data_IF_825897426238
#
_entry.id   IF_825897426238
#
_cell.length_a   1.000
_cell.length_b   1.000
_cell.length_c   1.000
_cell.angle_alpha   90.00
_cell.angle_beta   90.00
_cell.angle_gamma   90.00
#
_symmetry.space_group_name_H-M   'P 1'
#
loop_
_entity.id
_entity.type
_entity.pdbx_description
1 polymer ?
#
# COMPACT_ATOMS: atom_id res chain seq x y z
N UNK A 1 -9.19 19.26 2.99
CA UNK A 1 -7.82 19.30 2.32
C UNK A 1 -7.61 20.37 1.33
N UNK A 2 -6.27 21.13 1.35
CA UNK A 2 -6.13 22.29 0.63
C UNK A 2 -5.48 21.81 -0.79
N UNK A 3 -5.59 22.13 -2.16
CA UNK A 3 -4.96 22.06 -3.51
C UNK A 3 -3.37 21.76 -3.62
N UNK A 4 -2.63 21.35 -3.97
CA UNK A 4 -1.43 21.14 -4.17
C UNK A 4 -0.72 20.21 -2.86
N UNK A 5 -1.29 19.67 -2.18
CA UNK A 5 -1.01 19.09 -0.91
C UNK A 5 -0.38 17.66 -0.81
N UNK A 6 0.37 17.28 -0.46
CA UNK A 6 0.47 15.76 -0.21
C UNK A 6 -0.59 14.88 1.23
N UNK A 7 -1.26 14.26 0.98
CA UNK A 7 -1.82 13.19 2.15
C UNK A 7 -1.48 12.18 2.03
N UNK A 8 -1.03 11.50 3.18
CA UNK A 8 -0.56 10.81 3.71
C UNK A 8 -1.57 9.54 4.96
N UNK A 9 -1.72 8.17 4.14
CA UNK A 9 -2.85 7.56 5.66
C UNK A 9 -2.21 6.52 5.58
N UNK A 10 -1.17 5.97 6.74
CA UNK A 10 -1.22 5.02 7.54
C UNK A 10 -1.95 4.09 7.51
N UNK A 11 -2.25 3.00 7.43
CA UNK A 11 -3.10 2.01 7.73
C UNK A 11 -2.65 0.54 7.31
N UNK A 12 -3.17 -0.83 7.64
CA UNK A 12 -3.00 -2.20 7.26
C UNK A 12 -3.23 -2.25 5.93
N UNK A 13 -4.58 -1.41 5.59
CA UNK A 13 -5.14 -1.99 4.21
C UNK A 13 -5.84 -3.04 4.03
N UNK A 14 -5.90 -3.86 4.51
CA UNK A 14 -6.60 -5.12 4.71
C UNK A 14 -8.12 -5.25 4.55
N UNK A 15 -8.72 -3.78 4.73
CA UNK A 15 -10.15 -4.36 4.29
C UNK A 15 -10.37 -3.05 3.18
N UNK A 16 -10.09 -4.05 2.36
CA UNK A 16 -10.21 -3.25 0.86
C UNK A 16 -11.83 -2.21 0.73
N UNK A 17 -13.00 -2.53 1.06
CA UNK A 17 -13.61 -1.93 0.59
C UNK A 17 -13.78 -0.59 1.31
N UNK A 18 -13.28 -0.38 3.01
CA UNK A 18 -12.66 1.06 3.44
C UNK A 18 -11.64 1.43 2.56
N UNK A 19 -10.42 0.98 2.14
CA UNK A 19 -9.59 2.06 1.40
C UNK A 19 -10.01 2.20 0.52
N UNK A 20 -11.33 1.81 -0.70
CA UNK A 20 -11.71 2.12 -1.92
C UNK A 20 -12.41 3.38 -1.64
N UNK A 21 -13.44 3.10 -0.73
CA UNK A 21 -14.05 4.53 0.08
C UNK A 21 -13.30 6.07 0.38
N UNK A 22 -12.00 5.46 0.82
CA UNK A 22 -11.26 6.79 0.88
C UNK A 22 -10.10 6.64 0.08
N UNK A 23 -10.12 6.03 -1.18
CA UNK A 23 -9.35 6.93 -2.19
C UNK A 23 -10.88 7.47 -3.47
N UNK A 24 -11.84 7.09 -3.32
CA UNK A 24 -12.78 7.49 -4.06
C UNK A 24 -13.11 9.18 -3.86
N UNK A 25 -13.06 9.12 -2.24
CA UNK A 25 -13.19 10.47 -1.66
C UNK A 25 -12.12 11.47 -1.88
N UNK A 26 -10.29 10.88 -1.91
CA UNK A 26 -9.40 11.78 -2.47
C UNK A 26 -9.59 11.77 -3.69
N UNK A 27 -9.97 10.95 -4.92
CA UNK A 27 -10.08 11.20 -6.17
C UNK A 27 -11.12 12.54 -6.49
N UNK A 28 -12.31 12.30 -6.16
CA UNK A 28 -12.84 13.38 -6.01
C UNK A 28 -12.74 14.83 -4.99
N UNK A 29 -11.47 14.80 -4.33
CA UNK A 29 -10.92 16.45 -4.63
C UNK A 29 -9.48 16.10 -5.44
N UNK A 30 -9.23 15.46 -6.00
CA UNK A 30 -8.52 16.19 -7.33
C UNK A 30 -6.79 15.04 -6.94
N UNK A 31 -6.91 14.29 -6.07
CA UNK A 31 -5.59 13.97 -5.71
C UNK A 31 -5.30 12.77 -6.60
N UNK A 32 -3.98 11.92 -7.10
CA UNK A 32 -3.74 10.73 -7.30
C UNK A 32 -3.14 9.65 -6.32
N UNK A 33 -3.77 8.84 -6.78
CA UNK A 33 -3.90 7.79 -5.34
C UNK A 33 -2.74 6.44 -5.68
N UNK A 34 -1.82 6.65 -4.90
CA UNK A 34 -0.99 5.96 -4.90
C UNK A 34 -0.74 5.03 -3.37
N UNK A 35 -0.95 3.29 -3.86
CA UNK A 35 -0.75 2.59 -2.43
C UNK A 35 0.87 2.06 -2.87
N UNK A 36 1.38 1.67 -1.42
CA UNK A 36 2.49 1.35 -1.47
C UNK A 36 2.62 0.38 0.03
N UNK A 37 2.80 -0.79 -0.78
CA UNK A 37 2.96 -2.28 -0.04
C UNK A 37 4.18 -2.39 0.71
N UNK A 38 4.01 -2.62 1.98
CA UNK A 38 5.30 -2.48 2.75
C UNK A 38 5.99 -4.12 3.25
N UNK A 39 6.31 -5.07 2.90
CA UNK A 39 6.37 -6.34 3.08
C UNK A 39 7.51 -6.90 3.85
N UNK A 40 7.52 -7.13 4.81
CA UNK A 40 8.11 -7.63 6.24
C UNK A 40 7.77 -8.92 6.22
N UNK A 41 8.86 -9.61 6.78
CA UNK A 41 9.17 -11.17 7.01
C UNK A 41 8.22 -11.15 8.23
N UNK A 42 7.16 -11.97 7.99
CA UNK A 42 6.32 -12.04 9.38
C UNK A 42 6.91 -12.52 10.90
N UNK A 43 8.48 -13.08 11.01
CA UNK A 43 9.24 -12.77 12.02
C UNK A 43 10.09 -11.90 12.38
N UNK A 44 9.87 -11.33 11.38
CA UNK A 44 10.89 -9.71 12.04
C UNK A 44 9.60 -8.94 12.68
N UNK A 45 8.37 -9.12 11.71
CA UNK A 45 7.09 -8.20 12.86
C UNK A 45 6.92 -8.80 14.01
N UNK A 46 6.39 -10.17 14.14
CA UNK A 46 6.69 -10.76 15.72
C UNK A 46 7.59 -10.24 16.62
N UNK A 47 8.91 -10.23 16.16
CA UNK A 47 9.85 -9.63 17.48
C UNK A 47 9.42 -8.12 17.54
N UNK A 48 9.33 -7.08 16.60
CA UNK A 48 9.52 -5.87 16.78
C UNK A 48 7.92 -6.17 17.84
N UNK A 49 6.79 -6.33 17.84
CA UNK A 49 5.98 -6.90 18.71
C UNK A 49 6.64 -7.21 19.95
N UNK A 50 7.01 -8.06 20.43
CA UNK A 50 7.65 -8.75 21.24
C UNK A 50 8.25 -7.17 21.92
N UNK A 51 9.54 -6.77 21.30
CA UNK A 51 9.87 -5.82 22.08
C UNK A 51 9.34 -5.03 22.42
N UNK A 52 8.56 -4.33 21.53
CA UNK A 52 7.41 -2.84 21.64
C UNK A 52 6.99 -3.69 22.96
N UNK A 53 6.22 -4.56 23.28
CA UNK A 53 5.66 -5.02 24.69
C UNK A 53 6.84 -5.16 25.67
N UNK A 54 7.95 -5.36 25.43
CA UNK A 54 8.85 -5.00 26.66
C UNK A 54 9.16 -3.69 26.92
N UNK A 55 9.19 -2.72 26.41
CA UNK A 55 9.58 -1.68 26.25
C UNK A 55 8.22 -0.47 26.13
N UNK A 56 6.82 -1.42 27.11
CA UNK A 56 5.58 -1.07 27.66
C UNK A 56 4.83 -0.24 26.30
N UNK A 57 5.13 -0.45 25.25
CA UNK A 57 3.99 -0.51 24.20
C UNK A 57 3.02 -1.40 24.18
N UNK A 58 2.39 -0.69 23.39
CA UNK A 58 0.81 -1.69 22.64
C UNK A 58 1.70 -2.88 21.89
N UNK A 59 1.12 -3.94 22.14
CA UNK A 59 1.60 -4.76 21.16
C UNK A 59 0.26 -5.55 20.16
N UNK A 60 -0.05 -6.07 19.12
CA UNK A 60 -0.90 -6.44 18.72
C UNK A 60 -1.10 -7.89 19.00
N UNK A 61 -0.03 -9.00 19.38
CA UNK A 61 0.25 -10.32 19.06
C UNK A 61 0.40 -11.09 18.11
N UNK A 62 1.32 -12.64 18.54
CA UNK A 62 1.75 -13.16 17.16
C UNK A 62 0.52 -13.69 16.65
N UNK A 63 -0.67 -14.02 16.60
CA UNK A 63 -1.68 -14.89 15.76
C UNK A 63 -2.11 -13.99 15.04
N UNK A 64 -2.21 -12.41 15.36
CA UNK A 64 -2.94 -11.67 14.64
C UNK A 64 -1.76 -11.05 13.67
N UNK A 65 -0.14 -10.66 13.80
CA UNK A 65 0.65 -10.72 13.16
C UNK A 65 1.03 -11.67 11.72
N UNK A 66 0.71 -12.87 12.16
CA UNK A 66 0.66 -14.07 11.16
C UNK A 66 -0.25 -14.40 9.94
N UNK A 67 -1.41 -13.32 10.72
CA UNK A 67 -2.34 -13.53 9.75
C UNK A 67 -2.48 -12.39 8.64
N UNK A 68 -1.95 -11.27 8.74
CA UNK A 68 -1.59 -10.47 7.78
C UNK A 68 -1.14 -10.53 6.50
N UNK A 69 -0.01 -11.40 6.01
CA UNK A 69 0.58 -11.38 5.38
C UNK A 69 -0.20 -11.90 4.24
N UNK A 70 -1.10 -13.38 3.98
CA UNK A 70 -2.06 -13.74 3.41
C UNK A 70 -3.11 -12.74 3.16
N UNK A 71 -3.48 -11.96 3.96
CA UNK A 71 -4.66 -10.69 3.57
C UNK A 71 -4.01 -9.92 2.91
N UNK A 72 -3.17 -9.43 3.29
CA UNK A 72 -2.60 -8.01 2.65
C UNK A 72 -2.09 -8.53 0.95
N UNK A 73 -1.49 -9.58 0.91
CA UNK A 73 -1.28 -10.41 -0.53
C UNK A 73 -2.70 -10.76 -1.17
N UNK A 74 -3.58 -10.93 -0.58
CA UNK A 74 -5.21 -10.45 -1.13
C UNK A 74 -5.51 -9.74 -1.86
N UNK A 75 -5.53 -8.91 -0.46
CA UNK A 75 -5.62 -7.20 -1.11
C UNK A 75 -4.49 -6.39 -2.25
N UNK A 76 -3.94 -6.29 -2.05
CA UNK A 76 -2.21 -6.03 -3.07
C UNK A 76 -3.10 -6.31 -4.19
N UNK A 77 -3.42 -7.64 -4.85
CA UNK A 77 -3.91 -8.01 -5.84
C UNK A 77 -5.37 -7.43 -6.15
N UNK A 78 -6.21 -7.10 -5.24
CA UNK A 78 -7.43 -6.54 -5.59
C UNK A 78 -6.99 -5.03 -5.73
N UNK A 79 -6.38 -4.46 -5.22
CA UNK A 79 -5.34 -3.10 -5.48
C UNK A 79 -5.01 -2.86 -6.61
N UNK A 80 -4.07 -3.70 -7.34
CA UNK A 80 -3.45 -3.77 -8.71
C UNK A 80 -4.58 -4.42 -9.73
N UNK A 81 -5.75 -5.37 -9.82
CA UNK A 81 -6.74 -5.28 -10.63
C UNK A 81 -7.65 -3.89 -10.91
N UNK A 82 -7.72 -3.10 -9.86
CA UNK A 82 -8.29 -1.68 -9.84
C UNK A 82 -7.74 -1.22 -11.09
N UNK A 83 -6.06 -1.01 -10.76
CA UNK A 83 -5.51 -0.07 -11.15
C UNK A 83 -5.61 -0.83 -12.60
N UNK A 84 -5.85 -1.50 -12.76
CA UNK A 84 -5.42 -2.22 -14.54
C UNK A 84 -6.87 -1.75 -15.28
N UNK A 85 -8.45 -1.25 -14.81
CA UNK A 85 -9.07 -0.83 -15.19
C UNK A 85 -9.65 0.64 -15.36
N UNK A 86 -10.08 0.75 -16.25
CA UNK A 86 -10.35 2.51 -17.20
C UNK A 86 -10.34 3.18 -16.22
N UNK A 87 -11.24 3.26 -15.19
CA UNK A 87 -12.08 3.81 -14.68
C UNK A 87 -11.68 3.48 -12.80
N UNK A 88 -10.68 3.09 -12.75
CA UNK A 88 -10.05 2.85 -11.55
C UNK A 88 -9.48 3.70 -10.34
N UNK A 89 -9.73 3.68 -9.34
CA UNK A 89 -9.25 4.75 -8.61
C UNK A 89 -7.70 5.14 -7.75
N UNK A 90 -7.58 3.83 -8.50
CA UNK A 90 -5.83 3.22 -7.71
C UNK A 90 -5.20 3.67 -9.29
N UNK A 91 -4.44 4.59 -8.84
CA UNK A 91 -3.34 5.17 -10.27
C UNK A 91 -1.99 4.79 -10.04
N UNK A 92 -1.09 4.05 -8.49
CA UNK A 92 -0.02 3.64 -8.86
C UNK A 92 -0.37 2.89 -7.72
N UNK A 93 0.44 1.50 -8.08
CA UNK A 93 0.98 0.63 -6.78
C UNK A 93 2.42 0.30 -6.63
N UNK A 94 3.15 0.74 -5.42
CA UNK A 94 4.69 0.43 -5.22
C UNK A 94 4.86 -0.76 -4.24
N UNK A 95 5.58 -2.06 -4.27
CA UNK A 95 5.84 -2.98 -3.67
C UNK A 95 7.30 -2.65 -3.06
N UNK A 96 7.67 -2.79 -1.89
CA UNK A 96 8.93 -3.15 -1.02
C UNK A 96 8.59 -4.31 -0.17
N UNK A 97 10.40 -4.38 -0.67
CA UNK A 97 10.40 -5.79 0.52
C UNK A 97 11.93 -5.09 1.48
N UNK A 98 11.71 -5.08 2.98
CA UNK A 98 12.24 -5.31 4.05
C UNK A 98 13.53 -6.13 3.81
N UNK A 99 14.84 -5.35 3.33
CA UNK A 99 15.93 -6.01 3.81
C UNK A 99 17.02 -5.58 4.41
N UNK A 100 17.12 -6.23 5.77
CA UNK A 100 17.78 -5.87 6.82
C UNK A 100 16.87 -7.10 8.24
N UNK A 101 17.59 -5.87 9.22
CA UNK A 101 17.25 -6.73 10.90
C UNK A 101 16.08 -6.55 11.51
N UNK A 102 16.20 -6.80 12.10
CA UNK A 102 14.61 -6.57 13.34
C UNK A 102 14.78 -5.12 13.85
N UNK A 103 15.93 -4.45 13.60
CA UNK A 103 16.24 -3.24 13.86
C UNK A 103 16.25 -2.58 13.00
N UNK A 104 15.00 -1.51 12.81
CA UNK A 104 14.61 -0.58 12.09
C UNK A 104 15.67 0.32 11.43
N UNK A 105 16.67 0.18 12.15
CA UNK A 105 17.68 1.15 11.58
C UNK A 105 18.94 0.16 10.92
N UNK A 106 19.18 -0.67 11.09
CA UNK A 106 19.52 -1.41 10.25
C UNK A 106 19.55 -2.47 9.16
N UNK A 107 19.33 -1.90 8.24
CA UNK A 107 18.29 -2.14 6.88
C UNK A 107 17.68 -1.20 5.81
N UNK A 108 17.17 -1.60 4.48
CA UNK A 108 16.90 -0.89 3.73
C UNK A 108 15.35 -1.41 3.38
N UNK A 109 13.89 -0.70 2.45
CA UNK A 109 13.72 -1.03 1.93
C UNK A 109 13.60 -1.13 0.34
N UNK A 110 13.55 -2.35 -0.02
CA UNK A 110 14.00 -2.30 -1.85
C UNK A 110 13.05 -2.84 -2.17
N UNK A 111 13.03 -1.82 -3.26
CA UNK A 111 11.58 -1.87 -4.41
C UNK A 111 11.73 -3.10 -5.28
N UNK A 112 10.64 -3.82 -4.83
CA UNK A 112 10.11 -5.08 -5.88
C UNK A 112 9.54 -4.96 -6.97
N UNK A 113 8.65 -3.73 -6.94
CA UNK A 113 7.80 -3.50 -8.20
C UNK A 113 7.21 -1.91 -8.31
N UNK A 114 7.05 -1.22 -9.73
CA UNK A 114 6.47 -0.02 -9.25
C UNK A 114 5.40 0.03 -10.43
N UNK A 115 4.03 -0.28 -10.40
CA UNK A 115 3.08 -0.30 -11.43
C UNK A 115 2.51 1.59 -10.94
N UNK A 116 2.78 2.21 -12.48
CA UNK A 116 1.74 3.59 -12.87
C UNK A 116 0.81 3.10 -13.86
N UNK A 117 -0.16 3.02 -13.11
CA UNK A 117 -1.65 2.77 -13.97
C UNK A 117 -2.04 3.93 -14.65
N UNK A 118 -1.89 5.57 -13.65
CA UNK A 118 -2.00 6.43 -14.67
C UNK A 118 -1.55 6.79 -16.18
N UNK A 119 -0.05 6.41 -16.26
CA UNK A 119 0.19 6.78 -17.33
C UNK A 119 0.09 5.74 -18.73
N UNK A 120 -0.36 4.53 -18.07
CA UNK A 120 -1.04 3.20 -19.07
C UNK A 120 -2.69 3.97 -19.67
N UNK A 121 -3.03 4.57 -18.90
CA UNK A 121 -4.65 5.22 -19.05
C UNK A 121 -4.61 6.18 -20.17
N UNK A 122 -3.52 7.16 -19.68
CA UNK A 122 -3.27 8.64 -20.35
C UNK A 122 -3.12 7.54 -21.50
N UNK A 123 -2.30 7.02 -21.89
CA UNK A 123 -1.42 6.39 -23.23
C UNK A 123 -3.02 5.80 -24.00
N UNK A 124 -3.66 5.29 -23.09
CA UNK A 124 -4.64 4.51 -24.14
C UNK A 124 -5.97 5.73 -24.41
N UNK A 125 -5.90 6.71 -23.86
CA UNK A 125 -7.03 7.89 -24.03
C UNK A 125 -6.35 8.80 -25.00
N UNK A 126 -4.96 8.48 -25.25
CA UNK A 126 -4.38 9.66 -26.60
C UNK A 126 -4.38 8.28 -27.77
N UNK A 127 -4.37 6.86 -27.31
CA UNK A 127 -4.71 6.07 -28.94
C UNK A 127 -6.24 6.47 -29.49
N UNK A 128 -6.84 6.06 -28.48
CA UNK A 128 -8.03 6.34 -28.96
C UNK A 128 -8.78 7.47 -29.18
N UNK A 129 -8.00 8.83 -28.95
CA UNK A 129 -8.29 10.33 -29.79
C UNK A 129 -7.45 10.46 -31.12
N UNK A 130 -6.41 9.47 -31.21
CA UNK A 130 -6.03 9.74 -32.52
C UNK A 130 -6.77 8.70 -34.02
N UNK A 131 -8.06 7.83 -33.56
CA UNK A 131 -9.09 7.30 -34.18
C UNK A 131 -9.98 8.18 -34.46
#
# INVERSE_FOLDING_TARGET
>A
ISAGKYLVIDTTATSTSRVFKQLEKTRSQGYTNTIVYLELDPSYAVARDEYRGKTGDRTVGANVILSYPKKLATAFKVYKNDGKKANGVVDRVMHFKWNGEVDPRKGVWVKQSDNKYFLKRKLKKQKSKRK
#
